data_IF_254163085998
#
_entry.id   IF_254163085998
#
_cell.length_a   1.000
_cell.length_b   1.000
_cell.length_c   1.000
_cell.angle_alpha   90.00
_cell.angle_beta   90.00
_cell.angle_gamma   90.00
#
_symmetry.space_group_name_H-M   'P 1'
#
loop_
_entity.id
_entity.type
_entity.pdbx_description
1 polymer ?
#
# COMPACT_ATOMS: atom_id res chain seq x y z
N UNK A 1 -2.55 19.93 -24.49
CA UNK A 1 -1.93 19.81 -23.30
C UNK A 1 -2.21 18.49 -22.59
N UNK A 2 -0.85 17.54 -22.35
CA UNK A 2 -1.59 16.35 -21.91
C UNK A 2 -1.85 16.10 -20.13
N UNK A 3 -2.79 16.36 -19.43
CA UNK A 3 -3.14 16.26 -18.22
C UNK A 3 -2.24 15.60 -17.35
N UNK A 4 -1.98 14.14 -17.72
CA UNK A 4 -1.09 13.42 -17.18
C UNK A 4 0.32 14.23 -16.71
N UNK A 5 0.56 14.60 -17.65
CA UNK A 5 2.21 15.59 -17.52
C UNK A 5 1.82 16.92 -16.86
N UNK A 6 0.55 17.57 -17.14
CA UNK A 6 0.45 18.33 -16.12
C UNK A 6 0.60 18.04 -14.43
N UNK A 7 -0.38 17.23 -14.32
CA UNK A 7 -0.54 16.52 -12.77
C UNK A 7 1.24 16.07 -12.37
N UNK A 8 1.83 15.37 -12.97
CA UNK A 8 2.66 15.26 -12.77
C UNK A 8 3.95 15.79 -12.96
N UNK A 9 3.87 17.53 -13.29
CA UNK A 9 4.71 18.36 -13.03
C UNK A 9 5.35 18.69 -11.55
N UNK A 10 4.45 18.96 -10.65
CA UNK A 10 5.06 18.94 -9.58
C UNK A 10 6.05 17.76 -8.76
N UNK A 11 5.77 16.62 -8.91
CA UNK A 11 6.65 15.51 -8.56
C UNK A 11 7.80 15.64 -9.65
N UNK A 12 7.73 16.16 -10.86
CA UNK A 12 9.51 16.29 -11.34
C UNK A 12 10.23 17.60 -10.93
N UNK A 13 9.57 18.23 -10.66
CA UNK A 13 10.09 20.10 -10.29
C UNK A 13 10.79 19.47 -9.20
N UNK A 14 9.76 18.70 -7.70
CA UNK A 14 10.63 18.59 -6.67
C UNK A 14 11.40 17.29 -6.61
N UNK A 15 11.46 16.81 -6.78
CA UNK A 15 12.01 14.86 -6.87
C UNK A 15 13.22 14.93 -6.66
N UNK A 16 14.15 15.81 -7.59
CA UNK A 16 15.20 16.25 -7.50
C UNK A 16 16.33 16.27 -6.32
N UNK A 17 15.53 16.91 -5.38
CA UNK A 17 16.20 16.73 -4.18
C UNK A 17 15.89 15.52 -3.07
N UNK A 18 14.94 14.56 -3.47
CA UNK A 18 14.74 13.20 -2.84
C UNK A 18 15.43 12.45 -3.31
N UNK A 19 16.05 11.87 -2.49
CA UNK A 19 17.46 10.80 -2.61
C UNK A 19 17.11 9.59 -1.17
N UNK A 20 17.46 8.86 -1.34
CA UNK A 20 17.86 7.70 -0.23
C UNK A 20 18.66 7.93 0.80
N UNK A 21 18.45 7.90 1.86
CA UNK A 21 19.54 8.06 2.54
C UNK A 21 20.29 7.00 2.90
N UNK A 22 21.39 6.99 2.37
CA UNK A 22 21.95 5.84 2.82
C UNK A 22 22.62 5.56 4.08
N UNK A 23 22.71 5.85 4.99
CA UNK A 23 23.19 6.27 6.52
C UNK A 23 22.03 5.38 7.32
N UNK A 24 20.30 5.92 6.78
CA UNK A 24 19.53 5.27 7.03
C UNK A 24 19.30 4.02 6.56
N UNK A 25 19.96 3.58 5.58
CA UNK A 25 19.44 2.00 5.01
C UNK A 25 20.55 1.20 5.67
N UNK A 26 21.87 1.68 6.27
CA UNK A 26 23.43 1.13 6.98
C UNK A 26 22.18 1.10 8.30
N UNK A 27 21.78 1.76 8.75
CA UNK A 27 21.23 1.44 10.19
C UNK A 27 19.78 0.65 10.02
N UNK A 28 19.67 0.63 9.30
CA UNK A 28 18.24 -0.27 8.99
C UNK A 28 18.95 -1.79 8.97
N UNK A 29 19.52 -2.07 8.33
CA UNK A 29 20.67 -3.20 7.66
C UNK A 29 20.88 -3.69 9.32
N UNK A 30 21.97 -3.08 9.98
CA UNK A 30 22.38 -3.40 11.03
C UNK A 30 21.27 -4.19 12.28
N UNK A 31 20.46 -3.48 12.19
CA UNK A 31 19.14 -4.43 12.98
C UNK A 31 18.25 -4.92 12.19
N UNK A 32 18.17 -5.40 11.47
CA UNK A 32 17.06 -6.48 10.27
C UNK A 32 17.26 -7.74 10.92
N UNK A 33 16.45 -8.13 11.20
CA UNK A 33 15.77 -9.29 11.63
C UNK A 33 15.34 -9.97 10.64
N UNK A 34 15.13 -10.73 10.04
CA UNK A 34 14.17 -11.61 8.73
C UNK A 34 13.46 -12.51 10.01
N UNK A 35 13.71 -13.13 10.49
CA UNK A 35 13.05 -14.14 11.81
C UNK A 35 11.75 -13.52 12.16
N UNK A 36 11.61 -12.22 12.64
CA UNK A 36 10.08 -11.51 12.81
C UNK A 36 9.67 -10.58 11.96
N UNK A 37 9.68 -11.49 10.66
CA UNK A 37 9.10 -10.46 9.49
C UNK A 37 8.21 -11.49 8.60
N UNK A 38 7.11 -10.93 9.10
CA UNK A 38 5.91 -11.17 8.10
C UNK A 38 5.56 -11.22 7.10
N UNK A 39 4.93 -12.13 6.22
CA UNK A 39 4.83 -11.16 4.57
C UNK A 39 3.62 -10.78 5.03
N UNK A 40 3.62 -9.19 3.96
CA UNK A 40 2.35 -8.39 4.34
C UNK A 40 1.06 -9.27 3.89
N UNK A 41 0.52 -9.90 3.18
CA UNK A 41 -0.63 -10.44 3.41
C UNK A 41 -1.01 -11.60 4.44
N UNK A 42 -0.18 -12.27 5.36
CA UNK A 42 -0.05 -12.58 6.41
C UNK A 42 -0.40 -11.48 7.50
N UNK A 43 0.04 -10.08 7.62
CA UNK A 43 -0.57 -8.63 8.39
C UNK A 43 -1.95 -8.42 7.51
N UNK A 44 -2.33 -9.05 6.98
CA UNK A 44 -3.52 -7.74 6.16
C UNK A 44 -4.33 -8.29 7.33
N UNK A 45 -5.17 -6.64 7.16
CA UNK A 45 -6.95 -6.99 7.87
C UNK A 45 -7.51 -8.58 7.57
N UNK A 46 -7.78 -8.18 6.33
CA UNK A 46 -8.33 -9.28 5.94
C UNK A 46 -7.43 -10.60 5.36
N UNK A 47 -7.68 -11.90 6.06
CA UNK A 47 -6.93 -12.84 5.64
C UNK A 47 -7.28 -13.48 4.29
N UNK A 48 -6.24 -12.86 3.72
CA UNK A 48 -5.94 -13.13 2.06
C UNK A 48 -5.31 -14.76 1.59
N UNK A 49 -4.71 -15.35 2.79
CA UNK A 49 -4.76 -16.99 2.69
C UNK A 49 -6.03 -17.85 2.67
N UNK A 50 -6.83 -17.28 3.12
CA UNK A 50 -8.53 -18.38 3.28
C UNK A 50 -8.68 -18.63 2.07
N UNK A 51 -8.48 -17.61 1.19
CA UNK A 51 -9.32 -17.36 0.10
C UNK A 51 -8.56 -18.63 -0.76
N UNK A 52 -9.24 -19.31 -1.88
CA UNK A 52 -8.64 -20.38 -2.69
C UNK A 52 -7.52 -19.55 -3.97
N UNK A 53 -6.53 -20.14 -4.25
CA UNK A 53 -5.67 -19.55 -5.28
C UNK A 53 -6.19 -18.34 -6.34
N UNK A 54 -7.46 -19.40 -7.10
CA UNK A 54 -8.01 -18.55 -8.11
C UNK A 54 -8.44 -17.07 -7.24
N UNK A 55 -9.59 -17.04 -6.17
CA UNK A 55 -9.80 -15.56 -5.81
C UNK A 55 -8.88 -15.21 -5.25
N UNK A 56 -7.90 -15.36 -4.52
CA UNK A 56 -6.95 -14.74 -4.24
C UNK A 56 -6.21 -13.88 -5.54
N UNK A 57 -5.85 -14.42 -6.42
CA UNK A 57 -5.44 -13.84 -7.59
C UNK A 57 -6.21 -13.20 -8.15
N UNK A 58 -7.34 -13.20 -8.51
CA UNK A 58 -8.08 -11.81 -8.44
C UNK A 58 -8.44 -11.03 -7.62
N UNK A 59 -8.71 -11.01 -6.44
CA UNK A 59 -8.69 -9.93 -5.84
C UNK A 59 -7.00 -9.30 -5.51
N UNK A 60 -6.03 -10.14 -6.17
CA UNK A 60 -4.52 -9.56 -5.71
C UNK A 60 -4.59 -8.53 -7.18
N UNK A 61 -5.41 -9.02 -8.41
CA UNK A 61 -5.21 -8.07 -9.92
C UNK A 61 -6.49 -6.85 -9.57
N UNK A 62 -7.87 -6.80 -8.50
CA UNK A 62 -7.88 -5.58 -8.39
C UNK A 62 -7.64 -4.62 -7.82
N UNK A 63 -6.93 -5.32 -6.58
CA UNK A 63 -6.39 -4.53 -5.71
C UNK A 63 -5.20 -3.74 -6.28
N UNK A 64 -4.03 -3.94 -6.95
CA UNK A 64 -3.13 -3.36 -7.81
C UNK A 64 -3.66 -2.79 -8.45
N UNK A 65 -4.85 -3.18 -9.28
CA UNK A 65 -5.48 -1.93 -10.01
C UNK A 65 -5.54 -0.55 -9.94
N UNK A 66 -5.98 -0.55 -8.46
CA UNK A 66 -6.18 0.52 -8.23
C UNK A 66 -5.41 1.14 -6.66
N UNK A 67 -4.25 0.53 -6.69
CA UNK A 67 -3.53 1.17 -5.51
C UNK A 67 -2.73 2.44 -5.27
N UNK A 68 -3.27 3.11 -5.82
CA UNK A 68 -3.02 4.73 -6.49
C UNK A 68 -4.13 5.39 -5.80
N UNK A 69 -5.87 4.99 -5.58
CA UNK A 69 -6.48 5.51 -5.08
C UNK A 69 -6.89 6.24 -3.33
N UNK A 70 -6.62 5.38 -2.81
CA UNK A 70 -6.12 5.92 -1.24
C UNK A 70 -4.57 6.79 -0.77
N UNK A 71 -4.25 7.88 -2.17
CA UNK A 71 -3.54 8.29 -1.63
C UNK A 71 -3.80 9.85 -1.80
N UNK A 72 -4.50 10.57 -0.42
CA UNK A 72 -5.00 12.06 -1.06
C UNK A 72 -5.03 12.95 0.38
N UNK A 73 -5.58 13.76 0.64
CA UNK A 73 -5.34 14.80 2.10
C UNK A 73 -6.68 15.28 2.24
N UNK A 74 -7.50 14.69 3.23
CA UNK A 74 -7.59 14.18 4.08
C UNK A 74 -7.05 12.37 3.74
N UNK A 75 -6.10 12.03 4.40
CA UNK A 75 -5.81 10.38 3.98
C UNK A 75 -6.89 9.64 4.03
N UNK A 76 -7.46 8.50 2.86
CA UNK A 76 -8.66 8.18 2.93
C UNK A 76 -8.58 6.98 4.12
N UNK A 77 -9.48 6.61 5.17
CA UNK A 77 -9.68 5.65 5.82
C UNK A 77 -11.15 5.44 5.88
N UNK A 78 -11.13 3.96 6.41
CA UNK A 78 -12.45 3.34 6.78
C UNK A 78 -12.82 2.56 8.20
N UNK A 79 -13.97 2.06 8.69
CA UNK A 79 -13.96 1.32 9.50
C UNK A 79 -14.21 0.02 9.37
N UNK A 80 -13.17 -1.28 9.40
CA UNK A 80 -13.15 -2.24 9.65
C UNK A 80 -12.90 -3.44 10.71
N UNK A 81 -13.81 -4.28 11.57
CA UNK A 81 -13.96 -4.95 12.47
C UNK A 81 -13.91 -3.65 13.66
N UNK A 82 -14.20 -2.71 13.71
CA UNK A 82 -14.37 -1.54 14.75
C UNK A 82 -12.95 -0.64 14.50
N UNK A 83 -12.17 -1.15 13.58
CA UNK A 83 -10.79 -0.43 13.57
C UNK A 83 -10.62 0.62 12.36
N UNK A 84 -10.16 1.76 12.81
CA UNK A 84 -9.53 2.46 11.70
C UNK A 84 -8.77 2.17 10.91
N UNK A 85 -9.10 1.55 9.70
CA UNK A 85 -7.74 1.49 8.61
C UNK A 85 -7.41 2.31 7.28
N UNK A 86 -6.85 2.33 6.95
CA UNK A 86 -6.37 3.79 5.69
C UNK A 86 -4.62 2.79 4.93
N UNK A 87 -4.70 3.64 3.04
CA UNK A 87 -3.65 3.53 2.74
C UNK A 87 -3.88 1.96 2.26
N UNK A 88 -3.18 1.10 1.92
CA UNK A 88 -3.44 0.23 1.36
C UNK A 88 -4.15 -0.77 2.17
N UNK A 89 -4.27 -0.96 3.61
CA UNK A 89 -5.34 -1.58 4.26
C UNK A 89 -6.15 -1.38 4.35
N UNK A 90 -6.48 -0.34 3.87
CA UNK A 90 -7.87 0.39 4.15
C UNK A 90 -8.33 -0.26 2.50
N UNK A 91 -7.72 -0.52 1.69
CA UNK A 91 -8.26 -0.35 0.46
C UNK A 91 -8.47 -2.39 0.53
N UNK A 92 -7.90 -2.97 1.27
CA UNK A 92 -7.72 -4.19 1.25
C UNK A 92 -9.11 -4.64 1.79
N UNK A 93 -9.69 -4.02 2.96
CA UNK A 93 -10.66 -4.08 3.69
C UNK A 93 -11.87 -3.73 3.05
N UNK A 94 -11.82 -2.72 2.42
CA UNK A 94 -13.12 -2.16 1.71
C UNK A 94 -13.09 -3.10 0.40
N UNK A 95 -11.92 -3.73 -0.40
CA UNK A 95 -12.49 -4.99 -1.53
C UNK A 95 -12.97 -5.90 -0.55
N UNK A 96 -12.53 -6.58 0.08
CA UNK A 96 -13.00 -7.58 1.27
C UNK A 96 -14.57 -7.16 1.88
N UNK A 97 -15.07 -5.78 1.86
CA UNK A 97 -16.55 -5.96 2.59
C UNK A 97 -17.66 -6.08 0.99
N UNK A 98 -16.96 -5.83 -0.25
CA UNK A 98 -17.64 -5.94 -1.42
C UNK A 98 -17.64 -6.90 -1.97
N UNK A 99 -16.95 -8.40 -1.06
CA UNK A 99 -17.14 -9.57 -1.75
C UNK A 99 -18.18 -10.16 -0.41
#
# INVERSE_FOLDING_TARGET
MNRIIETCKFVVDNSQHVKINSEKVDEFVDYFNHSHIKHWIDESPFNLRKLNPKDRLHFLLVFNSISFSYWGDPKWKIIYHSEEVGGAYGMISAIAKAT
#
